data_IF_184088583504
#
_entry.id   IF_184088583504
#
_cell.length_a   1.000
_cell.length_b   1.000
_cell.length_c   1.000
_cell.angle_alpha   90.00
_cell.angle_beta   90.00
_cell.angle_gamma   90.00
#
_symmetry.space_group_name_H-M   'P 1'
#
loop_
_entity.id
_entity.type
_entity.pdbx_description
1 polymer ?
#
# COMPACT_ATOMS: atom_id res chain seq x y z
N UNK A 1 0.43 -9.42 35.54
CA UNK A 1 -0.15 -8.69 34.83
C UNK A 1 -0.66 -9.09 33.34
N UNK A 2 -1.99 -9.20 32.98
CA UNK A 2 -2.52 -10.20 32.41
C UNK A 2 -2.44 -8.87 30.95
N UNK A 3 -1.18 -9.10 30.20
CA UNK A 3 -0.85 -8.56 28.60
C UNK A 3 -1.96 -9.37 27.66
N UNK A 4 -2.91 -8.81 26.75
CA UNK A 4 -3.02 -9.85 25.61
C UNK A 4 -2.73 -9.42 24.05
N UNK A 5 -2.77 -10.45 23.91
CA UNK A 5 -1.93 -10.15 22.05
C UNK A 5 -3.51 -10.46 21.40
N UNK A 6 -3.42 -9.32 20.10
CA UNK A 6 -4.22 -9.47 18.89
C UNK A 6 -3.26 -9.92 18.04
N UNK A 7 -4.02 -10.59 17.33
CA UNK A 7 -3.25 -11.13 15.71
C UNK A 7 -4.53 -10.65 14.80
N UNK A 8 -4.15 -10.33 13.99
CA UNK A 8 -4.81 -9.91 13.31
C UNK A 8 -4.38 -9.75 11.57
N UNK A 9 -4.86 -10.42 10.43
CA UNK A 9 -4.57 -10.56 8.99
C UNK A 9 -4.93 -12.23 8.90
N UNK A 10 -4.69 -12.34 7.24
CA UNK A 10 -4.79 -13.45 7.00
C UNK A 10 -3.61 -13.95 6.16
N UNK A 11 -3.28 -15.36 5.94
CA UNK A 11 -2.45 -15.83 5.52
C UNK A 11 -2.77 -17.07 4.70
N UNK A 12 -3.72 -17.50 3.57
CA UNK A 12 -4.22 -18.00 3.34
C UNK A 12 -3.46 -19.85 2.73
N UNK A 13 -2.52 -19.42 2.81
CA UNK A 13 -1.53 -20.46 2.66
C UNK A 13 -0.72 -21.01 3.47
N UNK A 14 -0.96 -20.59 4.46
CA UNK A 14 -0.25 -21.11 6.32
C UNK A 14 -1.58 -21.05 7.00
N UNK A 15 -1.80 -21.72 8.02
CA UNK A 15 -3.11 -21.58 9.15
C UNK A 15 -2.07 -21.61 10.53
N UNK A 16 -1.64 -20.63 10.58
CA UNK A 16 -1.41 -20.15 11.84
C UNK A 16 -2.23 -20.60 13.01
N UNK A 17 -1.50 -21.39 14.20
CA UNK A 17 -2.87 -21.99 15.39
C UNK A 17 -1.51 -21.30 16.67
N UNK A 18 -2.13 -20.28 17.29
CA UNK A 18 -2.05 -19.76 18.50
C UNK A 18 -2.65 -20.33 19.62
N UNK A 19 -2.63 -21.34 20.22
CA UNK A 19 -3.15 -21.76 21.45
C UNK A 19 -2.11 -21.68 22.41
N UNK A 20 -2.92 -20.31 22.64
CA UNK A 20 -2.46 -19.63 24.14
C UNK A 20 -3.41 -18.49 24.58
N UNK A 21 -3.54 -18.92 26.11
CA UNK A 21 -4.88 -18.38 26.48
C UNK A 21 -5.03 -16.39 26.42
N UNK A 22 -4.11 -15.94 26.34
CA UNK A 22 -3.58 -14.74 26.08
C UNK A 22 -3.43 -14.24 24.73
N UNK A 23 -3.33 -15.24 23.76
CA UNK A 23 -3.70 -14.79 22.08
C UNK A 23 -4.83 -14.36 21.59
N UNK A 24 -5.28 -14.04 20.76
CA UNK A 24 -6.53 -13.89 20.16
C UNK A 24 -6.23 -14.02 18.84
N UNK A 25 -6.68 -14.50 18.23
CA UNK A 25 -6.46 -14.62 16.43
C UNK A 25 -7.62 -14.43 16.02
N UNK A 26 -7.45 -12.93 15.16
CA UNK A 26 -8.88 -12.74 14.61
C UNK A 26 -9.37 -12.91 12.99
N UNK A 27 -8.09 -13.38 12.28
CA UNK A 27 -7.73 -13.70 11.13
C UNK A 27 -7.90 -12.43 10.44
N UNK A 28 -8.93 -12.20 9.25
CA UNK A 28 -8.52 -11.02 8.34
C UNK A 28 -10.53 -10.27 9.27
N UNK A 29 -9.81 -9.23 9.26
CA UNK A 29 -11.10 -8.18 9.67
C UNK A 29 -11.24 -7.18 8.59
N UNK A 30 -12.78 -6.21 9.08
CA UNK A 30 -12.53 -4.92 8.28
C UNK A 30 -11.20 -3.71 8.76
N UNK A 31 -11.50 -2.64 7.86
CA UNK A 31 -10.45 -1.63 7.96
C UNK A 31 -10.96 -0.63 9.67
N UNK A 32 -12.50 -0.92 9.76
CA UNK A 32 -12.87 0.13 10.56
C UNK A 32 -12.59 -0.50 11.76
N UNK A 33 -12.91 -1.81 11.77
CA UNK A 33 -12.41 -2.95 12.81
C UNK A 33 -11.10 -2.66 13.55
N UNK A 34 -10.31 -2.83 12.39
CA UNK A 34 -9.07 -2.67 12.78
C UNK A 34 -8.53 -1.24 13.60
N UNK A 35 -9.08 -0.26 12.81
CA UNK A 35 -9.15 1.15 13.56
C UNK A 35 -9.42 1.45 15.14
N UNK A 36 -10.56 0.52 15.53
CA UNK A 36 -11.58 0.03 16.23
C UNK A 36 -10.54 -0.75 17.91
N UNK A 37 -9.60 -1.53 16.70
CA UNK A 37 -8.73 -2.35 17.60
C UNK A 37 -7.43 -1.30 18.17
N UNK A 38 -7.09 -0.51 17.41
CA UNK A 38 -5.85 0.20 17.85
C UNK A 38 -6.33 1.32 18.56
N UNK A 39 -7.50 1.67 18.88
CA UNK A 39 -8.02 2.98 20.02
C UNK A 39 -7.59 2.03 21.72
N UNK A 40 -7.96 0.93 21.05
CA UNK A 40 -7.61 -0.23 22.99
C UNK A 40 -6.32 -0.44 23.24
N UNK A 41 -5.48 -0.48 22.05
CA UNK A 41 -4.39 -1.30 21.46
C UNK A 41 -2.79 -0.20 22.20
N UNK A 42 -2.13 -0.53 23.53
CA UNK A 42 -0.91 -0.10 23.77
C UNK A 42 0.25 0.36 22.66
N UNK A 43 0.62 -1.33 22.23
CA UNK A 43 1.56 -1.71 21.54
C UNK A 43 1.01 -2.11 20.21
N UNK A 44 1.75 -1.99 19.11
CA UNK A 44 0.91 -2.35 17.64
C UNK A 44 2.90 -2.56 17.16
N UNK A 45 2.65 -3.80 16.49
CA UNK A 45 3.72 -4.37 16.23
C UNK A 45 3.54 -4.73 14.59
N UNK A 46 4.56 -4.79 13.53
CA UNK A 46 4.42 -4.55 12.05
C UNK A 46 5.60 -5.25 11.65
N UNK A 47 5.77 -6.24 11.89
CA UNK A 47 7.57 -6.94 11.56
C UNK A 47 7.06 -7.58 10.12
N UNK A 48 7.01 -6.84 9.28
CA UNK A 48 6.76 -7.17 7.39
C UNK A 48 8.44 -6.95 7.14
N UNK A 49 8.24 -8.41 6.67
CA UNK A 49 9.77 -9.22 5.73
C UNK A 49 9.90 -8.45 4.87
N UNK A 50 8.47 -7.92 4.01
CA UNK A 50 8.42 -7.50 2.58
C UNK A 50 8.30 -6.42 2.63
N UNK A 51 9.15 -5.62 2.00
CA UNK A 51 9.53 -4.08 1.45
C UNK A 51 8.24 -3.42 1.01
N UNK A 52 7.89 -2.74 2.66
CA UNK A 52 6.40 -2.03 2.32
C UNK A 52 6.64 -0.84 1.39
N UNK A 53 5.71 -0.54 0.41
CA UNK A 53 5.38 0.26 -0.32
C UNK A 53 5.21 1.92 0.69
N UNK A 54 4.79 1.75 1.46
CA UNK A 54 4.66 3.07 2.46
C UNK A 54 4.23 2.68 4.20
N UNK A 55 3.53 1.67 4.54
CA UNK A 55 3.46 1.22 5.84
C UNK A 55 2.15 2.04 6.20
N UNK A 56 1.15 2.03 6.02
CA UNK A 56 0.05 2.77 6.27
C UNK A 56 -0.55 2.08 7.61
N UNK A 57 -0.58 0.96 7.74
CA UNK A 57 -0.69 -0.18 9.07
C UNK A 57 0.16 0.42 10.32
N UNK A 58 1.41 1.03 10.13
CA UNK A 58 2.30 1.65 11.59
C UNK A 58 2.08 3.10 11.61
N UNK A 59 1.38 3.95 10.33
CA UNK A 59 1.05 5.10 10.83
C UNK A 59 -0.85 4.96 11.17
N UNK A 60 -1.44 4.34 10.86
CA UNK A 60 -3.30 3.91 11.67
C UNK A 60 -2.40 4.11 12.79
N UNK A 61 -1.66 2.52 13.32
CA UNK A 61 -1.38 2.12 14.73
C UNK A 61 -1.02 3.31 15.47
N UNK A 62 -0.18 4.17 14.63
CA UNK A 62 0.78 5.08 15.75
C UNK A 62 -0.73 6.69 15.95
N UNK A 63 -1.46 7.00 14.36
CA UNK A 63 -2.72 7.51 14.66
C UNK A 63 -3.46 7.82 15.75
N UNK A 64 -3.96 6.72 16.08
CA UNK A 64 -4.45 6.20 17.45
C UNK A 64 -4.11 5.82 18.44
N UNK A 65 -2.60 6.38 18.74
CA UNK A 65 -2.11 6.52 20.18
C UNK A 65 -1.00 5.13 20.50
N UNK A 66 -1.03 4.35 19.83
CA UNK A 66 -0.49 2.97 19.66
C UNK A 66 1.44 3.28 19.85
N UNK A 67 2.05 2.58 20.83
CA UNK A 67 3.48 2.36 20.72
C UNK A 67 3.46 1.28 19.41
N UNK A 68 4.36 2.05 18.54
CA UNK A 68 4.66 1.08 17.30
C UNK A 68 5.82 0.49 17.77
N UNK A 69 6.16 -0.74 16.86
CA UNK A 69 7.18 -1.82 16.33
C UNK A 69 7.39 -1.83 14.93
N UNK A 70 8.35 -1.72 13.94
CA UNK A 70 8.53 -2.18 12.60
C UNK A 70 9.72 -2.35 12.79
N UNK A 71 9.47 -2.98 11.56
CA UNK A 71 11.04 -3.84 10.69
C UNK A 71 11.53 -2.27 9.97
N UNK A 72 12.47 -2.61 9.74
CA UNK A 72 13.45 -1.66 9.07
C UNK A 72 13.19 -2.14 7.22
N UNK A 73 12.14 -2.15 6.52
CA UNK A 73 11.47 -2.46 5.29
C UNK A 73 10.49 -1.56 4.37
N UNK A 74 11.79 -0.80 3.56
CA UNK A 74 11.03 0.10 2.90
C UNK A 74 10.79 1.36 3.15
N UNK A 75 8.89 1.50 2.87
CA UNK A 75 8.18 2.78 3.77
C UNK A 75 7.85 2.70 4.93
N UNK A 76 8.17 1.29 5.72
CA UNK A 76 8.36 1.09 7.37
C UNK A 76 9.47 2.25 7.90
N UNK A 77 10.55 2.96 6.69
CA UNK A 77 11.61 3.55 7.71
C UNK A 77 10.77 4.88 7.75
N UNK A 78 10.08 5.49 6.83
CA UNK A 78 9.30 6.76 6.90
C UNK A 78 8.33 6.54 7.92
N UNK A 79 7.61 5.84 8.57
CA UNK A 79 6.63 5.94 9.57
C UNK A 79 7.03 6.52 10.35
N UNK A 80 7.94 7.36 10.66
CA UNK A 80 7.88 8.74 11.72
C UNK A 80 8.93 8.06 12.83
N UNK A 81 9.42 9.62 13.18
CA UNK A 81 10.95 9.68 14.45
C UNK A 81 10.81 9.12 15.55
N UNK A 82 9.48 8.76 15.89
CA UNK A 82 9.15 7.85 17.60
C UNK A 82 8.37 6.26 17.56
N UNK A 83 8.64 5.62 16.16
CA UNK A 83 8.92 4.44 15.99
C UNK A 83 9.98 3.60 16.29
N UNK A 84 10.02 2.34 16.99
CA UNK A 84 10.64 1.64 17.56
C UNK A 84 11.13 0.40 15.99
N UNK A 85 12.42 0.39 15.70
CA UNK A 85 12.88 -0.31 14.45
C UNK A 85 13.66 -1.60 15.26
N UNK A 86 12.68 -2.18 14.56
CA UNK A 86 13.69 -3.81 14.49
C UNK A 86 15.13 -3.78 13.85
N UNK A 87 16.09 -3.71 14.29
CA UNK A 87 17.55 -3.78 13.77
C UNK A 87 17.69 -5.15 12.93
N UNK A 88 17.01 -6.45 13.52
CA UNK A 88 17.35 -7.42 13.00
C UNK A 88 16.14 -8.38 13.19
N UNK A 89 14.91 -9.09 12.57
CA UNK A 89 13.83 -9.74 12.12
C UNK A 89 13.90 -10.64 12.53
N UNK A 90 14.12 -10.94 13.88
CA UNK A 90 14.11 -12.50 14.72
C UNK A 90 13.21 -12.08 15.78
N UNK A 91 12.90 -13.09 16.68
CA UNK A 91 11.83 -13.61 17.37
C UNK A 91 12.49 -12.85 18.50
N UNK A 92 13.98 -12.61 19.05
CA UNK A 92 13.80 -12.37 20.36
C UNK A 92 14.59 -10.63 20.35
N UNK A 93 14.72 -10.38 19.28
CA UNK A 93 15.03 -8.76 19.12
C UNK A 93 13.24 -8.55 19.10
N UNK A 94 12.20 -9.07 18.80
CA UNK A 94 11.34 -8.36 18.54
C UNK A 94 10.32 -8.94 20.32
N UNK A 95 10.83 -9.88 20.99
CA UNK A 95 10.23 -10.17 22.44
C UNK A 95 11.19 -9.29 23.11
N UNK A 96 12.62 -8.77 22.79
CA UNK A 96 12.68 -7.71 23.79
C UNK A 96 12.17 -6.29 23.59
N UNK A 97 12.10 -6.19 22.72
CA UNK A 97 11.36 -4.35 22.29
C UNK A 97 10.11 -4.78 22.94
N UNK A 98 9.03 -6.04 22.71
CA UNK A 98 8.13 -5.50 23.60
C UNK A 98 8.35 -6.13 24.89
N UNK A 99 8.90 -6.75 25.57
CA UNK A 99 8.88 -6.86 27.16
C UNK A 99 9.86 -5.64 27.62
N UNK A 100 10.50 -4.69 26.83
CA UNK A 100 10.68 -3.41 27.00
C UNK A 100 9.73 -2.51 27.28
N UNK A 101 8.87 -2.10 26.29
CA UNK A 101 7.82 -1.83 25.75
C UNK A 101 6.66 -1.93 27.17
N UNK A 102 6.07 -2.92 27.77
CA UNK A 102 5.81 -3.46 28.40
C UNK A 102 6.20 -3.10 30.26
N UNK A 103 7.16 -3.35 30.42
CA UNK A 103 8.06 -3.26 31.31
C UNK A 103 7.94 -1.80 31.92
N UNK A 104 8.55 -0.94 30.65
CA UNK A 104 8.76 0.54 30.58
C UNK A 104 7.54 1.48 30.24
N UNK A 105 6.13 1.56 31.34
CA UNK A 105 5.07 2.22 30.98
C UNK A 105 5.15 3.21 31.00
N UNK A 106 6.01 4.46 31.35
CA UNK A 106 6.33 5.95 31.47
C UNK A 106 7.24 6.09 29.87
N UNK A 107 7.66 5.45 29.60
CA UNK A 107 8.69 5.34 28.21
C UNK A 107 7.33 5.29 26.72
N UNK A 108 6.69 3.64 27.26
CA UNK A 108 5.75 3.74 26.02
C UNK A 108 4.22 4.91 26.44
N UNK A 109 3.82 5.50 26.99
CA UNK A 109 3.25 6.08 27.14
C UNK A 109 3.89 7.61 26.65
N UNK A 110 5.37 8.20 26.62
CA UNK A 110 5.73 9.26 25.79
C UNK A 110 5.40 9.05 24.27
N UNK A 111 6.08 8.11 24.06
CA UNK A 111 5.92 7.12 22.52
C UNK A 111 4.51 7.73 22.47
N UNK A 112 3.47 6.67 22.57
CA UNK A 112 2.12 7.17 22.45
C UNK A 112 2.00 8.59 22.03
N UNK A 113 2.22 8.96 23.12
CA UNK A 113 1.92 10.24 22.94
C UNK A 113 2.69 11.28 21.55
N UNK A 114 3.63 11.25 21.85
CA UNK A 114 4.56 11.78 20.82
C UNK A 114 4.46 11.19 19.16
N UNK A 115 4.10 10.02 19.00
CA UNK A 115 3.81 9.39 18.36
C UNK A 115 2.46 9.80 17.57
N UNK A 116 1.43 9.90 17.91
CA UNK A 116 0.07 10.47 17.69
C UNK A 116 0.44 11.86 17.07
N UNK A 117 0.99 12.85 18.25
CA UNK A 117 1.21 14.15 17.59
C UNK A 117 1.97 14.34 16.35
N UNK A 118 2.84 13.94 16.49
CA UNK A 118 3.50 13.75 15.24
C UNK A 118 2.74 13.17 13.92
N UNK A 119 2.33 12.04 14.21
CA UNK A 119 1.20 11.73 12.74
C UNK A 119 0.15 12.76 11.87
N UNK A 120 -0.80 13.19 13.40
CA UNK A 120 -1.22 14.13 13.46
C UNK A 120 -0.93 15.67 12.54
N UNK A 121 0.19 16.01 12.91
CA UNK A 121 1.03 17.43 12.49
C UNK A 121 1.77 17.17 11.00
N UNK A 122 1.64 16.01 10.59
CA UNK A 122 2.70 15.75 9.21
C UNK A 122 1.43 15.47 8.61
N UNK A 123 0.28 14.77 8.69
CA UNK A 123 -1.33 14.75 8.08
C UNK A 123 -1.90 15.89 7.36
N UNK A 124 -1.53 17.07 8.95
CA UNK A 124 -2.02 18.39 8.46
C UNK A 124 -1.40 19.21 7.65
N UNK A 125 -0.05 19.23 7.61
CA UNK A 125 0.99 19.62 7.09
C UNK A 125 1.16 19.63 5.01
N UNK A 126 0.85 18.08 4.94
CA UNK A 126 1.19 17.19 4.07
C UNK A 126 -0.53 17.78 3.34
N UNK A 127 -1.83 17.42 3.74
CA UNK A 127 -2.70 17.57 3.53
C UNK A 127 -3.05 19.02 2.69
N UNK A 128 -2.16 20.13 3.72
CA UNK A 128 -1.83 22.01 3.39
C UNK A 128 -1.21 21.98 2.25
N UNK A 129 0.19 21.27 1.96
CA UNK A 129 0.78 21.09 0.79
C UNK A 129 0.10 20.61 -0.59
N UNK A 130 -0.35 19.74 -0.72
CA UNK A 130 -1.52 19.23 -1.76
C UNK A 130 -2.56 20.24 -2.27
N UNK A 131 -3.39 21.17 -0.96
CA UNK A 131 -4.08 21.75 -1.16
C UNK A 131 -3.28 22.97 -2.31
N UNK A 132 -2.22 23.36 -1.74
CA UNK A 132 -1.85 24.95 -1.88
C UNK A 132 -1.17 24.69 -3.51
N UNK A 133 -0.72 23.55 -3.49
CA UNK A 133 -0.25 22.96 -4.68
C UNK A 133 -1.27 22.73 -6.28
N UNK A 134 -2.51 22.06 -5.68
CA UNK A 134 -3.73 22.22 -6.72
C UNK A 134 -4.70 23.67 -6.41
N UNK A 135 -4.06 24.70 -6.11
CA UNK A 135 -4.56 26.06 -5.83
C UNK A 135 -3.40 26.62 -6.95
N UNK A 136 -2.44 26.36 -6.61
CA UNK A 136 -1.21 26.95 -7.75
C UNK A 136 -1.27 26.45 -9.13
N UNK A 137 -1.91 24.98 -9.21
CA UNK A 137 -2.40 24.69 -10.36
C UNK A 137 -3.16 24.91 -11.26
N UNK A 138 -4.38 25.38 -10.14
CA UNK A 138 -5.64 25.75 -10.50
C UNK A 138 -5.32 27.76 -11.04
N UNK A 139 -4.86 28.02 -10.17
CA UNK A 139 -4.13 29.41 -10.67
C UNK A 139 -3.01 29.88 -12.19
N UNK A 140 -2.49 28.59 -12.28
CA UNK A 140 -1.80 29.23 -13.23
C UNK A 140 -2.31 28.44 -14.59
N UNK A 141 -2.25 30.02 -15.69
CA UNK A 141 -2.91 30.04 -17.02
C UNK A 141 -2.10 28.77 -17.72
N UNK A 142 -1.31 27.73 -17.24
CA UNK A 142 -0.40 27.02 -17.52
C UNK A 142 -1.06 26.09 -18.13
N UNK A 143 -2.38 25.76 -17.47
CA UNK A 143 -2.86 24.51 -17.02
C UNK A 143 -4.70 24.99 -18.24
N UNK A 144 -4.83 26.08 -18.55
CA UNK A 144 -5.33 26.37 -19.97
C UNK A 144 -5.07 25.37 -20.50
N UNK A 145 -5.85 24.05 -21.03
CA UNK A 145 -5.69 22.98 -22.00
C UNK A 145 -5.84 23.98 -23.46
N UNK A 146 -4.72 23.77 -23.90
CA UNK A 146 -4.95 24.24 -25.11
C UNK A 146 -5.93 22.96 -25.70
N UNK A 147 -6.66 23.60 -26.66
CA UNK A 147 -7.64 21.78 -27.22
C UNK A 147 -6.29 21.27 -27.72
N UNK A 148 -6.28 20.33 -27.12
CA UNK A 148 -4.69 19.43 -27.00
C UNK A 148 -4.87 18.52 -28.45
N UNK A 149 -4.19 18.71 -29.12
CA UNK A 149 -3.60 17.57 -30.30
C UNK A 149 -4.16 16.49 -29.94
N UNK A 150 -5.30 15.73 -30.42
CA UNK A 150 -5.59 14.13 -30.01
C UNK A 150 -4.05 13.33 -29.86
N UNK A 151 -3.80 12.87 -29.33
CA UNK A 151 -3.35 11.47 -29.03
C UNK A 151 -3.21 10.68 -29.15
N UNK A 152 -2.41 9.57 -29.41
CA UNK A 152 -2.61 8.24 -29.81
C UNK A 152 -1.51 7.61 -28.35
N UNK A 153 -2.71 6.96 -27.29
CA UNK A 153 -2.22 6.61 -26.25
C UNK A 153 -1.80 5.30 -26.04
N UNK A 154 -0.84 4.51 -25.93
CA UNK A 154 -0.86 3.06 -25.65
C UNK A 154 -0.35 2.79 -24.32
N UNK A 155 -2.00 2.41 -23.62
CA UNK A 155 -1.99 2.35 -22.20
C UNK A 155 -1.51 0.83 -21.72
N UNK A 156 -0.46 0.64 -21.14
CA UNK A 156 -0.32 -0.82 -20.94
C UNK A 156 -0.23 -0.61 -19.01
N UNK A 157 -1.25 -1.56 -18.89
CA UNK A 157 -1.72 -2.29 -17.48
C UNK A 157 -2.42 -3.02 -17.62
N UNK A 158 -2.74 -3.54 -15.89
CA UNK A 158 -3.24 -4.93 -15.67
C UNK A 158 -4.80 -4.73 -15.42
N UNK A 159 -5.69 -5.18 -16.99
CA UNK A 159 -6.79 -4.58 -16.84
C UNK A 159 -7.79 -5.67 -15.84
N UNK A 160 -7.09 -6.86 -16.06
CA UNK A 160 -7.52 -8.10 -15.33
C UNK A 160 -9.16 -8.49 -16.29
N UNK A 161 -8.90 -8.78 -17.63
CA UNK A 161 -9.97 -8.77 -18.53
C UNK A 161 -10.10 -10.60 -18.31
N UNK A 162 -9.66 -11.30 -17.96
CA UNK A 162 -9.85 -12.89 -17.97
C UNK A 162 -10.08 -12.93 -16.52
N UNK A 163 -10.16 -12.22 -15.66
CA UNK A 163 -10.66 -13.19 -14.17
C UNK A 163 -12.22 -12.53 -13.98
N UNK A 164 -13.10 -13.73 -14.18
CA UNK A 164 -13.78 -13.16 -14.23
C UNK A 164 -15.23 -13.26 -12.41
N UNK A 165 -14.15 -12.71 -11.60
CA UNK A 165 -14.35 -12.83 -10.58
C UNK A 165 -13.68 -11.36 -9.82
N UNK A 166 -13.54 -10.60 -10.72
CA UNK A 166 -12.79 -9.20 -10.74
C UNK A 166 -13.48 -7.64 -11.17
N UNK A 167 -14.36 -7.52 -10.63
CA UNK A 167 -14.63 -5.93 -10.32
C UNK A 167 -13.51 -4.84 -11.19
N UNK A 168 -13.52 -5.43 -12.19
CA UNK A 168 -12.17 -4.53 -13.04
C UNK A 168 -12.36 -3.25 -13.89
N UNK A 169 -13.94 -2.87 -13.37
CA UNK A 169 -14.63 -1.78 -13.74
C UNK A 169 -14.03 -0.76 -12.83
N UNK A 170 -13.37 -1.10 -11.87
CA UNK A 170 -13.10 -0.26 -10.41
C UNK A 170 -11.23 -0.43 -10.62
N UNK A 171 -10.73 -0.47 -11.46
CA UNK A 171 -9.75 -0.97 -11.31
C UNK A 171 -9.08 0.91 -11.57
N UNK A 172 -8.09 1.00 -11.18
CA UNK A 172 -6.81 2.48 -11.65
C UNK A 172 -6.90 2.03 -13.14
N UNK A 173 -6.54 0.98 -13.77
CA UNK A 173 -6.17 0.91 -14.93
C UNK A 173 -7.37 1.57 -16.03
N UNK A 174 -8.57 1.22 -15.46
CA UNK A 174 -9.82 1.29 -16.63
C UNK A 174 -9.75 2.92 -16.26
N UNK A 175 -9.88 3.35 -14.96
CA UNK A 175 -10.52 4.44 -14.62
C UNK A 175 -9.38 5.58 -15.44
N UNK A 176 -8.15 5.25 -15.60
CA UNK A 176 -6.97 6.00 -16.71
C UNK A 176 -7.73 5.83 -18.03
N UNK A 177 -7.14 4.94 -18.49
CA UNK A 177 -8.06 4.54 -19.91
C UNK A 177 -9.28 5.40 -20.17
N UNK A 178 -10.56 5.41 -19.44
CA UNK A 178 -11.56 5.98 -19.45
C UNK A 178 -11.50 7.46 -19.60
N UNK A 179 -10.26 7.97 -18.82
CA UNK A 179 -10.11 9.80 -17.87
C UNK A 179 -9.16 9.94 -19.55
N UNK A 180 -8.42 9.51 -20.40
CA UNK A 180 -7.93 9.27 -21.75
C UNK A 180 -9.07 9.58 -22.99
N UNK A 181 -9.87 8.69 -22.76
CA UNK A 181 -10.80 8.91 -23.93
C UNK A 181 -11.74 9.76 -23.76
N UNK A 182 -12.10 10.36 -22.62
CA UNK A 182 -12.65 11.43 -21.92
C UNK A 182 -12.44 12.72 -22.43
N UNK A 183 -10.98 12.68 -22.21
CA UNK A 183 -9.79 13.80 -22.91
C UNK A 183 -9.92 13.86 -24.12
N UNK A 184 -10.46 13.12 -24.97
CA UNK A 184 -10.44 13.27 -26.58
C UNK A 184 -9.41 12.58 -27.07
N UNK A 185 -8.50 12.06 -26.47
CA UNK A 185 -7.55 10.97 -27.05
C UNK A 185 -8.15 9.75 -27.50
N UNK A 186 -7.28 9.17 -28.45
CA UNK A 186 -7.52 7.80 -28.96
C UNK A 186 -6.06 7.08 -28.39
N UNK A 187 -6.99 5.77 -27.55
CA UNK A 187 -6.47 4.64 -25.94
C UNK A 187 -6.38 3.63 -26.72
N UNK A 188 -5.04 2.69 -27.03
CA UNK A 188 -4.83 1.16 -26.83
C UNK A 188 -4.85 0.86 -25.32
N UNK A 189 -5.78 0.02 -24.85
CA UNK A 189 -5.46 -0.52 -23.77
C UNK A 189 -4.86 -2.04 -23.83
N UNK A 190 -3.66 -2.69 -23.76
CA UNK A 190 -2.90 -3.67 -23.33
C UNK A 190 -2.98 -3.97 -22.18
N UNK A 191 -3.31 -5.16 -21.82
CA UNK A 191 -3.36 -5.79 -20.77
C UNK A 191 -1.96 -7.18 -20.24
N UNK A 192 -0.77 -6.22 -20.04
CA UNK A 192 0.42 -7.06 -19.10
C UNK A 192 0.20 -8.35 -18.69
N UNK A 193 -0.64 -8.62 -17.20
CA UNK A 193 -0.83 -9.37 -16.76
C UNK A 193 -1.47 -10.23 -17.07
N UNK A 194 -2.74 -10.39 -18.42
CA UNK A 194 -3.61 -11.09 -19.22
C UNK A 194 -2.74 -12.14 -20.02
N UNK A 195 -2.22 -11.16 -20.49
CA UNK A 195 -1.22 -11.88 -22.31
C UNK A 195 0.03 -12.20 -20.83
N UNK A 196 0.68 -12.22 -19.95
CA UNK A 196 1.32 -13.27 -19.04
C UNK A 196 0.75 -14.39 -18.96
N UNK A 197 -0.58 -14.15 -18.11
CA UNK A 197 -1.06 -15.40 -17.92
C UNK A 197 -1.83 -16.23 -18.94
N UNK A 198 -2.38 -15.91 -19.87
CA UNK A 198 -2.35 -17.00 -21.18
C UNK A 198 -1.67 -17.93 -21.84
N UNK A 199 -0.32 -16.90 -21.80
CA UNK A 199 0.81 -17.61 -22.12
C UNK A 199 1.94 -18.38 -21.53
N UNK A 200 0.90 -18.55 -19.86
CA UNK A 200 1.57 -19.59 -19.44
C UNK A 200 1.08 -21.02 -19.41
N UNK A 201 0.26 -20.82 -19.85
CA UNK A 201 -0.37 -22.35 -20.70
C UNK A 201 0.22 -22.75 -21.50
N UNK A 202 1.19 -22.11 -22.43
CA UNK A 202 1.80 -22.63 -23.93
C UNK A 202 3.29 -23.66 -23.70
N UNK A 203 3.34 -24.55 -23.08
CA UNK A 203 4.63 -24.90 -22.95
C UNK A 203 5.97 -24.42 -23.47
N UNK A 204 6.72 -24.37 -23.19
CA UNK A 204 8.34 -23.74 -24.21
C UNK A 204 7.96 -22.50 -24.42
N UNK A 205 7.08 -21.19 -23.89
CA UNK A 205 6.90 -19.89 -24.00
C UNK A 205 7.66 -19.10 -23.02
N UNK A 206 8.35 -18.56 -22.91
CA UNK A 206 8.35 -17.23 -21.93
C UNK A 206 7.65 -16.32 -22.14
N UNK A 207 6.51 -16.23 -21.16
CA UNK A 207 5.21 -15.64 -21.24
C UNK A 207 5.93 -13.92 -21.07
N UNK A 208 6.80 -13.39 -20.82
CA UNK A 208 7.68 -12.07 -20.53
C UNK A 208 7.84 -11.98 -21.82
N UNK A 209 8.80 -12.75 -22.55
CA UNK A 209 9.54 -12.39 -23.83
C UNK A 209 8.15 -12.22 -24.87
N UNK A 210 7.37 -13.18 -24.75
CA UNK A 210 5.87 -12.53 -25.56
C UNK A 210 5.52 -11.39 -25.39
N UNK A 211 5.27 -11.33 -24.31
CA UNK A 211 4.46 -9.81 -23.75
C UNK A 211 5.40 -8.96 -24.16
N UNK A 212 6.37 -8.73 -24.32
CA UNK A 212 7.85 -7.67 -24.86
C UNK A 212 7.55 -7.26 -26.14
N UNK A 213 7.64 -8.36 -27.04
CA UNK A 213 7.45 -8.84 -28.41
C UNK A 213 6.21 -8.27 -28.61
N UNK A 214 4.90 -8.15 -28.39
CA UNK A 214 3.65 -7.75 -28.48
C UNK A 214 3.83 -6.04 -27.90
N UNK A 215 4.19 -5.72 -27.23
CA UNK A 215 4.63 -4.48 -26.67
C UNK A 215 5.22 -3.78 -28.10
N UNK A 216 6.17 -4.06 -28.42
CA UNK A 216 7.59 -3.66 -29.33
C UNK A 216 6.21 -3.72 -30.87
N UNK A 217 5.72 -4.90 -30.94
CA UNK A 217 4.88 -4.80 -32.45
C UNK A 217 3.97 -4.10 -32.65
N UNK A 218 2.82 -4.03 -31.12
CA UNK A 218 2.12 -3.30 -31.23
C UNK A 218 2.55 -1.56 -31.11
N UNK A 219 3.59 -1.68 -30.47
CA UNK A 219 4.01 0.15 -30.45
C UNK A 219 4.73 0.33 -32.33
N UNK A 220 5.14 -0.58 -33.08
CA UNK A 220 5.69 -0.15 -34.61
C UNK A 220 3.96 -0.01 -34.89
N UNK A 221 3.59 -0.78 -35.08
CA UNK A 221 2.13 -0.37 -36.08
C UNK A 221 0.93 0.39 -35.38
N UNK A 222 0.93 0.66 -33.94
CA UNK A 222 -0.26 1.86 -33.22
C UNK A 222 0.50 3.07 -33.63
N UNK A 223 2.14 2.95 -33.51
CA UNK A 223 2.95 4.38 -33.32
C UNK A 223 2.29 5.59 -32.30
N UNK A 224 2.20 5.25 -30.89
CA UNK A 224 1.77 5.82 -30.15
C UNK A 224 2.63 7.31 -29.83
N UNK A 225 1.82 8.01 -29.31
CA UNK A 225 2.49 9.64 -28.95
C UNK A 225 2.80 9.16 -27.44
N UNK A 226 2.28 8.83 -26.92
CA UNK A 226 2.61 8.14 -25.36
C UNK A 226 2.29 6.81 -25.48
#
# INVERSE_FOLDING_TARGET
>A
KNWKSIVIGDEPREKYNFEHDNIEYKGWISHEKTLDLYDITSISVIPSEWEEPFGRTAVEAASRGCATIVSKRGGLIETGPNTIFLAELNDKELFNKIEFLIKNKKFRQKLQRISYKNVMHELQLNTKKIDDYRNDLLSSKKFAIKKNKQLKILHISNFGNWLFNRLYFISIAKKLSNGFIRSGHDVLDLSDRDIVRYNRLIPNINSYDYLNKQIIETSKNYKPDL
#
